data_IF_581000429580
#
_entry.id   IF_581000429580
#
_cell.length_a   1.000
_cell.length_b   1.000
_cell.length_c   1.000
_cell.angle_alpha   90.00
_cell.angle_beta   90.00
_cell.angle_gamma   90.00
#
_symmetry.space_group_name_H-M   'P 1'
#
loop_
_entity.id
_entity.type
_entity.pdbx_description
1 polymer ?
#
# COMPACT_ATOMS: atom_id res chain seq x y z
N UNK A 1 -16.00 -4.77 16.00
CA UNK A 1 -15.30 -5.56 16.75
C UNK A 1 -13.48 -5.70 16.23
N UNK A 2 -13.60 -5.93 15.04
CA UNK A 2 -12.32 -6.40 14.17
C UNK A 2 -11.88 -5.10 13.58
N UNK A 3 -12.92 -3.88 13.12
CA UNK A 3 -12.19 -2.60 12.62
C UNK A 3 -11.44 -1.88 13.77
N UNK A 4 -11.46 -2.34 14.86
CA UNK A 4 -11.19 -1.20 15.96
C UNK A 4 -9.51 -1.91 16.09
N UNK A 5 -9.39 -3.14 15.97
CA UNK A 5 -8.17 -4.09 15.79
C UNK A 5 -7.67 -3.50 14.88
N UNK A 6 -8.43 -3.38 13.90
CA UNK A 6 -7.14 -3.10 12.51
C UNK A 6 -6.66 -1.68 12.53
N UNK A 7 -7.43 -0.74 13.04
CA UNK A 7 -7.14 0.48 13.36
C UNK A 7 -5.71 0.80 14.25
N UNK A 8 -5.61 -0.29 15.41
CA UNK A 8 -4.26 -0.06 16.11
C UNK A 8 -3.52 -0.75 15.57
N UNK A 9 -3.41 -1.71 14.59
CA UNK A 9 -2.60 -2.31 13.78
C UNK A 9 -1.74 -1.07 12.90
N UNK A 10 -2.37 -0.62 11.78
CA UNK A 10 -2.49 0.70 11.03
C UNK A 10 -1.59 1.22 11.94
N UNK A 11 -2.55 2.39 13.22
CA UNK A 11 -1.03 2.97 13.62
C UNK A 11 -0.04 2.09 14.12
N UNK A 12 0.85 1.16 14.96
CA UNK A 12 1.44 0.67 15.34
C UNK A 12 2.52 0.88 13.77
N UNK A 13 1.99 -0.30 12.64
CA UNK A 13 2.32 0.04 11.48
C UNK A 13 3.23 1.25 11.21
N UNK A 14 2.50 2.57 11.25
CA UNK A 14 2.80 3.77 10.75
C UNK A 14 3.92 4.39 11.91
N UNK A 15 4.09 3.73 13.01
CA UNK A 15 5.10 4.15 13.66
C UNK A 15 6.61 3.68 13.88
N UNK A 16 6.40 2.18 12.55
CA UNK A 16 7.92 1.30 12.09
C UNK A 16 8.44 2.42 11.02
N UNK A 17 9.48 2.94 11.32
CA UNK A 17 10.04 4.40 10.12
C UNK A 17 10.83 3.05 9.23
N UNK A 18 10.97 1.99 9.07
CA UNK A 18 11.53 0.88 8.78
C UNK A 18 10.83 0.03 8.31
N UNK A 19 10.12 -0.21 6.99
CA UNK A 19 9.35 -1.58 6.58
C UNK A 19 10.06 -2.63 6.14
N UNK A 20 10.66 -4.23 6.07
CA UNK A 20 11.62 -4.67 5.31
C UNK A 20 10.44 -5.30 4.89
N UNK A 21 10.80 -4.80 3.78
CA UNK A 21 9.39 -6.01 1.85
C UNK A 21 10.33 -6.99 2.03
N UNK A 22 10.04 -7.86 1.38
CA UNK A 22 10.79 -9.27 0.62
C UNK A 22 10.28 -9.18 -0.46
N UNK A 23 11.04 -9.02 -1.85
CA UNK A 23 10.54 -9.06 -3.10
C UNK A 23 11.39 -10.58 -3.21
N UNK A 24 10.29 -11.40 -3.85
CA UNK A 24 11.18 -12.91 -4.08
C UNK A 24 12.40 -12.98 -4.39
N UNK A 25 12.80 -12.07 -4.89
CA UNK A 25 14.08 -12.36 -6.02
C UNK A 25 14.90 -11.49 -5.26
N UNK A 26 14.87 -10.45 -4.41
CA UNK A 26 16.10 -9.69 -4.30
C UNK A 26 15.44 -9.01 -2.46
N UNK A 27 15.85 -9.29 -1.59
CA UNK A 27 15.84 -8.73 -0.30
C UNK A 27 16.05 -7.49 -0.28
N UNK A 28 14.99 -6.40 -0.13
CA UNK A 28 15.15 -4.85 -0.32
C UNK A 28 14.30 -3.89 0.70
N UNK A 29 15.02 -3.58 1.57
CA UNK A 29 15.09 -2.96 2.88
C UNK A 29 14.56 -1.43 1.57
N UNK A 30 12.95 -1.41 2.18
CA UNK A 30 12.81 -0.37 1.60
C UNK A 30 11.83 0.82 2.73
N UNK A 31 11.99 1.93 3.09
CA UNK A 31 11.06 2.73 3.92
C UNK A 31 10.16 3.13 3.18
N UNK A 32 8.86 2.24 3.45
CA UNK A 32 7.63 2.82 2.92
C UNK A 32 6.97 4.16 3.35
N UNK A 33 7.28 4.79 4.61
CA UNK A 33 6.88 5.46 5.61
C UNK A 33 6.51 6.66 4.44
N UNK A 34 7.43 7.48 3.72
CA UNK A 34 7.39 8.55 2.79
C UNK A 34 6.37 8.06 1.62
N UNK A 35 6.68 6.97 1.71
CA UNK A 35 5.31 6.30 -0.03
C UNK A 35 3.85 6.63 0.25
N UNK A 36 3.75 6.33 1.57
CA UNK A 36 2.19 6.35 2.49
C UNK A 36 1.70 7.62 2.74
N UNK A 37 0.63 7.78 1.54
CA UNK A 37 -0.34 9.08 1.87
C UNK A 37 -1.23 9.09 2.86
N UNK A 38 -1.85 8.37 2.40
CA UNK A 38 -3.24 7.68 3.46
C UNK A 38 -3.31 6.16 3.76
N UNK A 39 -3.90 5.57 4.54
CA UNK A 39 -3.48 4.18 5.16
C UNK A 39 -4.82 4.29 6.22
N UNK A 40 -6.01 3.79 5.75
CA UNK A 40 -7.08 3.42 6.63
C UNK A 40 -8.23 2.61 6.57
N UNK A 41 -9.13 2.26 7.53
CA UNK A 41 -10.16 1.38 7.03
C UNK A 41 -11.45 2.17 6.48
N UNK A 42 -12.12 1.96 5.42
CA UNK A 42 -12.96 2.48 5.46
C UNK A 42 -14.40 1.23 4.46
N UNK A 43 -15.74 1.46 5.48
CA UNK A 43 -16.61 -0.09 4.80
C UNK A 43 -16.11 -1.06 4.66
N UNK A 44 -15.38 -1.65 5.77
CA UNK A 44 -14.37 -2.70 6.13
C UNK A 44 -13.25 -3.18 4.64
N UNK A 45 -12.92 -1.98 4.14
CA UNK A 45 -11.81 -2.25 2.88
C UNK A 45 -10.93 -1.11 3.95
N UNK A 46 -9.39 -1.58 3.14
CA UNK A 46 -8.11 -0.78 3.32
C UNK A 46 -8.31 -0.17 1.81
N UNK A 47 -8.17 1.38 2.66
CA UNK A 47 -7.62 2.76 1.84
C UNK A 47 -6.72 2.43 1.80
N UNK A 48 -5.71 2.45 0.76
CA UNK A 48 -4.37 2.71 0.62
C UNK A 48 -3.69 3.55 -0.89
N UNK A 49 -2.87 4.66 0.19
CA UNK A 49 -2.98 5.86 -1.48
C UNK A 49 -1.30 6.03 -0.89
N UNK A 50 -0.73 5.56 -2.18
CA UNK A 50 0.70 5.45 -2.31
C UNK A 50 1.25 7.24 -2.91
N UNK A 51 2.31 7.51 -2.67
CA UNK A 51 3.62 8.29 -3.81
C UNK A 51 3.90 7.44 -4.39
N UNK A 52 4.24 7.93 -5.68
CA UNK A 52 5.08 7.32 -6.67
C UNK A 52 6.53 8.27 -6.63
N UNK A 53 7.79 8.02 -6.28
CA UNK A 53 8.59 8.08 -6.47
C UNK A 53 9.88 7.54 -7.55
N UNK A 54 10.59 8.52 -8.29
CA UNK A 54 11.05 7.50 -9.26
C UNK A 54 12.28 6.76 -8.59
N UNK A 55 12.59 5.64 -9.16
CA UNK A 55 13.53 4.11 -8.13
C UNK A 55 12.44 4.14 -7.36
N UNK A 56 12.07 4.60 -6.58
CA UNK A 56 11.21 4.27 -5.30
C UNK A 56 9.23 4.04 -5.29
N UNK A 57 9.35 2.52 -6.37
CA UNK A 57 7.90 2.39 -6.08
C UNK A 57 8.04 0.76 -5.23
N UNK A 58 6.53 0.33 -4.64
CA UNK A 58 6.50 -0.41 -3.99
C UNK A 58 4.76 -1.31 -4.22
N UNK A 59 4.96 -2.19 -4.34
CA UNK A 59 3.66 -2.67 -4.84
C UNK A 59 2.65 -3.06 -3.64
N UNK A 60 1.37 -2.40 -3.54
CA UNK A 60 0.57 -2.19 -2.98
C UNK A 60 0.20 -3.73 -1.84
N UNK A 61 0.75 -4.64 -2.38
CA UNK A 61 0.07 -5.93 -1.87
C UNK A 61 1.45 -6.28 -0.62
N UNK A 62 2.76 -5.95 -1.02
CA UNK A 62 3.59 -6.04 -0.10
C UNK A 62 3.12 -5.39 1.05
N UNK A 63 3.05 -4.10 1.24
CA UNK A 63 2.51 -3.24 2.22
C UNK A 63 1.25 -4.14 3.22
N UNK A 64 0.55 -4.41 2.22
CA UNK A 64 -0.79 -4.72 2.89
C UNK A 64 -0.35 -6.33 3.50
N UNK A 65 0.89 -7.24 2.98
CA UNK A 65 1.07 -8.44 3.46
C UNK A 65 1.85 -8.43 4.78
N UNK A 66 2.70 -7.18 4.94
CA UNK A 66 3.03 -6.98 6.21
C UNK A 66 2.79 -6.66 7.03
N UNK A 67 1.70 -5.77 6.99
CA UNK A 67 0.60 -4.87 8.08
C UNK A 67 -0.19 -6.27 8.30
N UNK A 68 -0.50 -7.08 7.71
CA UNK A 68 -1.32 -8.29 8.27
C UNK A 68 -0.94 -9.23 8.85
N UNK A 69 0.72 -9.50 8.73
CA UNK A 69 1.44 -10.69 8.57
C UNK A 69 1.01 -11.67 7.64
N UNK A 70 0.76 -11.41 6.30
CA UNK A 70 -0.08 -12.57 5.59
C UNK A 70 1.15 -13.76 4.85
N UNK A 71 0.74 -14.95 5.09
CA UNK A 71 1.28 -15.92 4.30
C UNK A 71 1.56 -14.80 2.76
N UNK A 72 2.02 -15.81 1.96
CA UNK A 72 2.01 -15.86 0.33
C UNK A 72 0.84 -16.25 -0.13
N UNK A 73 0.57 -17.22 0.52
CA UNK A 73 -0.75 -17.63 -0.09
C UNK A 73 -2.17 -16.79 0.11
N UNK A 74 -1.89 -16.39 1.23
CA UNK A 74 -2.99 -15.40 1.79
C UNK A 74 -3.15 -14.23 1.38
N UNK A 75 -1.64 -13.73 0.65
CA UNK A 75 -1.15 -12.19 0.24
C UNK A 75 -2.20 -12.69 -1.82
N UNK A 76 -2.19 -13.38 -2.33
CA UNK A 76 -2.44 -14.06 -3.88
C UNK A 76 -4.36 -13.91 -3.67
N UNK A 77 -4.50 -14.13 -2.62
CA UNK A 77 -6.06 -13.86 -2.52
C UNK A 77 -6.30 -11.87 -2.46
N UNK A 78 -5.60 -11.26 -1.83
CA UNK A 78 -5.78 -10.22 -2.24
C UNK A 78 -6.40 -9.52 -3.18
N UNK A 79 -7.33 -8.66 -3.05
CA UNK A 79 -8.50 -8.04 -3.56
C UNK A 79 -8.21 -6.72 -3.74
N UNK A 80 -7.50 -5.94 -5.38
CA UNK A 80 -6.62 -4.94 -5.17
C UNK A 80 -6.73 -4.39 -6.34
N UNK A 81 -8.15 -3.07 -6.02
CA UNK A 81 -9.13 -2.25 -6.70
C UNK A 81 -7.91 -0.94 -7.17
N UNK A 82 -7.37 -0.66 -8.24
CA UNK A 82 -6.52 0.10 -8.51
C UNK A 82 -7.53 1.61 -9.33
N UNK A 83 -7.66 2.77 -8.74
CA UNK A 83 -8.41 3.61 -9.40
C UNK A 83 -7.63 4.93 -9.63
N UNK A 84 -7.36 4.97 -10.80
CA UNK A 84 -6.74 6.16 -11.59
C UNK A 84 -7.18 7.44 -10.90
N UNK A 85 -6.87 8.35 -11.20
CA UNK A 85 -7.19 9.71 -10.04
C UNK A 85 -7.04 10.68 -11.57
N UNK A 86 -6.76 10.13 -12.94
CA UNK A 86 -6.37 11.21 -13.77
C UNK A 86 -5.67 10.21 -14.97
N UNK A 87 -5.88 10.82 -16.30
CA UNK A 87 -5.78 10.13 -17.43
C UNK A 87 -4.82 11.26 -17.73
N UNK A 88 -3.92 10.84 -18.28
CA UNK A 88 -2.84 12.18 -19.46
C UNK A 88 -2.95 11.72 -20.67
N UNK A 89 -3.55 12.34 -21.06
CA UNK A 89 -3.80 12.80 -22.69
C UNK A 89 -2.26 13.07 -23.28
N UNK A 90 -2.79 12.51 -25.07
CA UNK A 90 -0.92 12.63 -25.45
C UNK A 90 -1.04 14.38 -25.70
N UNK A 91 -1.48 14.99 -25.59
CA UNK A 91 -1.36 16.80 -25.86
C UNK A 91 -1.14 17.23 -24.23
N UNK A 92 -0.19 16.08 -22.90
CA UNK A 92 0.02 16.36 -21.57
C UNK A 92 -1.40 16.94 -20.55
N UNK A 93 -2.57 16.98 -21.02
CA UNK A 93 -3.61 17.31 -20.42
C UNK A 93 -4.30 16.04 -19.87
N UNK A 94 -4.07 16.74 -18.13
CA UNK A 94 -5.04 15.62 -17.35
C UNK A 94 -6.01 15.71 -17.10
N UNK A 95 -7.11 14.40 -17.40
CA UNK A 95 -8.69 14.80 -17.21
C UNK A 95 -8.91 13.65 -16.25
N UNK A 96 -10.16 13.91 -15.75
CA UNK A 96 -10.93 12.59 -14.89
C UNK A 96 -11.09 11.72 -15.77
N UNK A 97 -10.76 10.30 -14.98
CA UNK A 97 -10.80 9.53 -15.61
C UNK A 97 -12.64 9.11 -15.72
#
# INVERSE_FOLDING_TARGET
>A
MEEKKAEKMIAHFLQDKKIEIYDERKKRIIDVYPLIRELKIIDRKIKLFLRFYPQRTVKPELIIAKLFNLSLEERKQLEICRVALYEEKPDGKLVLP
#
